data_IF_072646595300
#
_entry.id   IF_072646595300
#
_cell.length_a   1.000
_cell.length_b   1.000
_cell.length_c   1.000
_cell.angle_alpha   90.00
_cell.angle_beta   90.00
_cell.angle_gamma   90.00
#
_symmetry.space_group_name_H-M   'P 1'
#
loop_
_entity.id
_entity.type
_entity.pdbx_description
1 polymer ?
#
# COMPACT_ATOMS: atom_id res chain seq x y z
N UNK A 1 -46.04 -32.20 -3.61
CA UNK A 1 -44.91 -31.91 -4.07
C UNK A 1 -44.25 -32.31 -2.97
N UNK A 2 -42.87 -32.31 -3.45
CA UNK A 2 -41.51 -31.86 -3.04
C UNK A 2 -41.08 -31.27 -1.94
N UNK A 3 -40.63 -31.63 -1.01
CA UNK A 3 -40.29 -30.15 0.08
C UNK A 3 -38.35 -29.95 -0.01
N UNK A 4 -37.97 -28.84 -0.02
CA UNK A 4 -36.96 -28.46 -0.13
C UNK A 4 -36.00 -29.27 0.81
N UNK A 5 -36.51 -29.64 2.49
CA UNK A 5 -36.24 -30.13 3.35
C UNK A 5 -35.63 -31.64 3.17
N UNK A 6 -36.32 -31.96 2.24
CA UNK A 6 -36.13 -33.80 1.55
C UNK A 6 -34.84 -34.03 0.67
N UNK A 7 -33.86 -33.29 0.36
CA UNK A 7 -33.22 -33.16 -0.81
C UNK A 7 -31.67 -33.18 -0.13
N UNK A 8 -30.83 -34.11 -0.07
CA UNK A 8 -29.93 -34.15 0.11
C UNK A 8 -28.65 -33.12 0.27
N UNK A 9 -28.11 -32.49 1.34
CA UNK A 9 -27.26 -31.37 1.73
C UNK A 9 -25.59 -31.89 0.59
N UNK A 10 -26.12 -30.95 -0.40
CA UNK A 10 -24.48 -31.24 -1.15
C UNK A 10 -23.35 -30.53 -0.31
N UNK A 11 -21.97 -31.47 -0.37
CA UNK A 11 -21.08 -31.21 0.63
C UNK A 11 -20.24 -30.75 -0.11
N UNK A 12 -19.87 -30.47 -1.62
CA UNK A 12 -19.09 -30.15 -2.39
C UNK A 12 -19.51 -29.43 -3.88
N UNK A 13 -19.72 -27.69 -3.34
CA UNK A 13 -20.50 -26.90 -3.98
C UNK A 13 -19.33 -26.76 -5.16
N UNK A 14 -19.81 -26.36 -6.30
CA UNK A 14 -18.78 -25.81 -7.26
C UNK A 14 -19.44 -24.87 -7.94
N UNK A 15 -18.37 -24.05 -8.76
CA UNK A 15 -18.85 -23.13 -9.38
C UNK A 15 -19.77 -22.97 -10.43
N UNK A 16 -19.98 -24.41 -10.93
CA UNK A 16 -21.05 -24.73 -11.81
C UNK A 16 -22.96 -25.13 -11.52
N UNK A 17 -22.52 -25.04 -9.99
CA UNK A 17 -23.78 -25.35 -9.34
C UNK A 17 -24.91 -24.16 -9.46
N UNK A 18 -26.14 -24.86 -9.58
CA UNK A 18 -26.76 -23.78 -9.94
C UNK A 18 -28.18 -23.55 -8.57
N UNK A 19 -28.25 -22.04 -8.46
CA UNK A 19 -29.47 -21.87 -8.38
C UNK A 19 -31.20 -21.42 -8.74
N UNK A 20 -31.91 -21.47 -8.40
CA UNK A 20 -33.30 -21.16 -9.41
C UNK A 20 -33.34 -20.16 -8.31
N UNK A 21 -33.92 -18.85 -9.49
CA UNK A 21 -34.67 -17.61 -9.39
C UNK A 21 -34.95 -16.95 -10.19
N UNK A 22 -35.71 -15.71 -9.97
CA UNK A 22 -36.33 -14.82 -10.86
C UNK A 22 -35.59 -13.93 -11.32
N UNK A 23 -35.89 -13.81 -12.80
CA UNK A 23 -35.25 -12.75 -13.33
C UNK A 23 -35.90 -11.42 -13.62
N UNK A 24 -35.62 -10.55 -12.93
CA UNK A 24 -36.32 -8.83 -12.53
C UNK A 24 -36.61 -8.06 -13.47
N UNK A 25 -36.05 -8.43 -14.61
CA UNK A 25 -35.93 -7.97 -16.20
C UNK A 25 -37.33 -8.65 -16.93
N UNK A 26 -37.33 -9.49 -16.82
CA UNK A 26 -38.28 -10.24 -17.23
C UNK A 26 -39.34 -10.86 -16.70
N UNK A 27 -39.55 -11.16 -15.30
CA UNK A 27 -40.13 -11.62 -14.40
C UNK A 27 -40.00 -13.73 -14.56
N UNK A 28 -39.20 -13.89 -15.08
CA UNK A 28 -39.24 -15.24 -15.77
C UNK A 28 -38.35 -16.18 -14.63
N UNK A 29 -38.59 -17.22 -14.47
CA UNK A 29 -37.37 -18.20 -13.79
C UNK A 29 -36.62 -18.63 -14.35
N UNK A 30 -35.26 -18.43 -13.95
CA UNK A 30 -33.80 -18.67 -14.60
C UNK A 30 -33.10 -19.64 -13.49
N UNK A 31 -32.06 -20.14 -14.06
CA UNK A 31 -31.11 -20.88 -13.23
C UNK A 31 -29.87 -20.03 -13.36
N UNK A 32 -29.34 -19.48 -11.82
CA UNK A 32 -27.93 -18.85 -12.08
C UNK A 32 -26.90 -19.43 -11.44
N UNK A 33 -25.71 -19.74 -12.12
CA UNK A 33 -24.55 -20.41 -11.61
C UNK A 33 -23.73 -19.72 -10.52
N UNK A 34 -23.23 -20.60 -9.40
CA UNK A 34 -22.64 -19.49 -8.09
C UNK A 34 -21.74 -19.02 -9.01
N UNK A 35 -20.73 -19.47 -9.63
CA UNK A 35 -19.96 -18.56 -10.34
C UNK A 35 -20.25 -17.20 -10.70
N UNK A 36 -21.34 -16.50 -11.86
CA UNK A 36 -22.10 -15.61 -11.86
C UNK A 36 -22.48 -14.96 -10.55
N UNK A 37 -22.71 -15.90 -9.71
CA UNK A 37 -23.69 -15.00 -8.13
C UNK A 37 -22.10 -14.47 -7.48
N UNK A 38 -20.99 -15.00 -7.84
CA UNK A 38 -19.95 -14.71 -6.85
C UNK A 38 -19.05 -13.71 -7.16
N UNK A 39 -19.43 -13.48 -8.64
CA UNK A 39 -18.83 -12.63 -9.76
C UNK A 39 -19.51 -11.47 -9.68
N UNK A 40 -21.25 -11.43 -9.40
CA UNK A 40 -21.63 -9.85 -9.13
C UNK A 40 -21.56 -9.64 -7.58
N UNK A 41 -21.46 -10.55 -6.93
CA UNK A 41 -21.33 -10.14 -5.19
C UNK A 41 -19.72 -8.85 -5.20
N UNK A 42 -18.68 -9.91 -6.22
CA UNK A 42 -17.23 -9.74 -6.00
C UNK A 42 -17.12 -8.46 -6.61
N UNK A 43 -17.98 -7.78 -7.76
CA UNK A 43 -18.03 -6.38 -8.34
C UNK A 43 -19.38 -5.64 -8.17
N UNK A 44 -20.21 -5.84 -6.96
CA UNK A 44 -21.21 -5.00 -6.50
C UNK A 44 -20.90 -4.68 -4.82
N UNK A 45 -20.94 -3.54 -4.86
CA UNK A 45 -21.24 -2.68 -3.57
C UNK A 45 -21.34 -3.32 -2.18
N UNK A 46 -22.42 -5.36 -2.35
CA UNK A 46 -22.95 -5.68 -1.40
C UNK A 46 -22.04 -6.00 -0.43
N UNK A 47 -20.95 -6.20 -0.77
CA UNK A 47 -19.55 -7.23 -0.21
C UNK A 47 -18.13 -6.41 -0.14
N UNK A 48 -18.33 -5.14 1.00
CA UNK A 48 -17.10 -4.02 0.28
C UNK A 48 -16.44 -4.95 1.85
N UNK A 49 -15.44 -5.21 1.59
CA UNK A 49 -14.45 -5.12 3.12
C UNK A 49 -13.84 -3.35 3.21
N UNK A 50 -14.13 -2.63 4.49
CA UNK A 50 -13.48 -1.51 4.69
C UNK A 50 -12.34 -1.41 4.02
N UNK A 51 -12.34 -0.69 3.62
CA UNK A 51 -10.55 -0.15 2.93
C UNK A 51 -9.83 -0.86 1.61
N UNK A 52 -10.88 -1.77 1.26
CA UNK A 52 -10.29 -2.23 0.09
C UNK A 52 -10.78 -2.01 -1.38
N UNK A 53 -10.48 -1.74 -2.19
CA UNK A 53 -10.72 -1.41 -3.47
C UNK A 53 -10.63 -2.71 -4.31
N UNK A 54 -11.31 -2.48 -5.48
CA UNK A 54 -10.94 -3.53 -6.24
C UNK A 54 -10.93 -3.07 -7.56
N UNK A 55 -10.47 -3.03 -8.65
CA UNK A 55 -9.53 -3.29 -9.55
C UNK A 55 -9.39 -3.75 -11.33
N UNK A 56 -10.11 -3.86 -12.15
CA UNK A 56 -10.05 -4.85 -13.35
C UNK A 56 -8.28 -4.00 -14.01
N UNK A 57 -7.32 -4.85 -13.96
CA UNK A 57 -5.94 -4.83 -14.86
C UNK A 57 -6.22 -5.15 -16.00
N UNK A 58 -5.70 -3.77 -16.94
CA UNK A 58 -5.65 -3.87 -17.88
C UNK A 58 -4.33 -3.31 -19.21
N UNK A 59 -4.18 -4.14 -19.98
CA UNK A 59 -3.26 -3.90 -20.61
C UNK A 59 -2.96 -2.76 -21.63
N UNK A 60 -3.49 -1.58 -21.22
CA UNK A 60 -3.92 -0.51 -21.80
C UNK A 60 -3.07 0.85 -21.43
N UNK A 61 -3.14 1.57 -22.54
CA UNK A 61 -2.58 3.27 -22.10
C UNK A 61 -3.10 4.04 -21.39
N UNK A 62 -4.29 4.06 -20.67
CA UNK A 62 -5.32 4.60 -19.76
C UNK A 62 -6.57 3.80 -19.25
N UNK A 63 -6.21 3.72 -18.01
CA UNK A 63 -8.12 3.15 -17.75
C UNK A 63 -9.15 3.73 -17.88
N UNK A 64 -9.85 3.27 -17.95
CA UNK A 64 -11.39 3.06 -18.08
C UNK A 64 -12.06 3.00 -16.78
N UNK A 65 -13.39 3.21 -16.61
CA UNK A 65 -14.08 2.95 -15.49
C UNK A 65 -14.00 1.30 -14.50
N UNK A 66 -13.56 1.54 -13.46
CA UNK A 66 -12.75 0.19 -12.46
C UNK A 66 -11.99 -0.20 -13.13
N UNK A 67 -11.23 0.39 -13.93
CA UNK A 67 -9.23 -0.39 -14.43
C UNK A 67 -8.61 0.72 -13.86
N UNK A 68 -7.45 -0.17 -13.88
CA UNK A 68 -5.91 0.60 -13.69
C UNK A 68 -5.68 -0.43 -14.90
N UNK A 69 -4.09 0.61 -14.77
CA UNK A 69 -2.96 0.05 -16.07
C UNK A 69 -1.69 0.60 -15.32
N UNK A 70 -0.63 0.13 -16.18
CA UNK A 70 1.03 0.76 -16.18
C UNK A 70 1.02 1.67 -16.58
N UNK A 71 2.21 2.77 -16.34
CA UNK A 71 2.44 3.84 -17.43
C UNK A 71 3.00 2.93 -18.48
N UNK A 72 3.55 1.91 -18.90
CA UNK A 72 3.65 1.08 -20.36
C UNK A 72 2.74 0.44 -21.19
N UNK A 73 1.34 0.33 -20.31
CA UNK A 73 0.17 -0.16 -21.01
C UNK A 73 -0.16 -1.52 -21.35
N UNK A 74 1.33 -1.93 -20.69
CA UNK A 74 1.52 -3.38 -20.75
C UNK A 74 1.59 -4.60 -19.64
N UNK A 75 0.93 -5.83 -19.46
CA UNK A 75 1.40 -6.80 -18.95
C UNK A 75 3.10 -6.88 -18.44
N UNK A 76 3.48 -7.06 -16.97
CA UNK A 76 4.67 -7.19 -16.52
C UNK A 76 4.91 -7.23 -15.47
N UNK A 77 6.31 -7.96 -14.77
CA UNK A 77 6.38 -8.15 -13.36
C UNK A 77 6.32 -7.32 -12.72
N UNK A 78 5.90 -7.50 -11.43
CA UNK A 78 5.80 -6.70 -10.26
C UNK A 78 6.75 -6.01 -10.02
N UNK A 79 7.79 -6.15 -9.56
CA UNK A 79 9.32 -5.98 -9.42
C UNK A 79 9.84 -4.64 -11.08
N UNK A 80 8.64 -4.69 -11.89
CA UNK A 80 9.18 -3.96 -13.00
C UNK A 80 8.46 -2.93 -12.99
N UNK A 81 6.99 -2.63 -12.46
CA UNK A 81 6.46 -1.90 -11.91
C UNK A 81 6.86 -0.46 -11.59
N UNK A 82 6.51 0.28 -11.85
CA UNK A 82 7.37 1.92 -11.53
C UNK A 82 5.87 2.82 -11.38
N UNK A 83 4.85 2.70 -12.17
CA UNK A 83 3.60 3.36 -12.06
C UNK A 83 2.54 3.00 -12.02
N UNK A 84 1.46 2.98 -11.43
CA UNK A 84 0.18 2.81 -11.82
C UNK A 84 -0.94 3.32 -11.56
N UNK A 85 -1.76 3.78 -13.07
CA UNK A 85 -2.95 4.43 -13.20
C UNK A 85 -3.94 4.01 -12.69
N UNK A 86 -4.66 4.74 -12.12
CA UNK A 86 -6.36 4.14 -11.59
C UNK A 86 -6.78 4.70 -12.12
N UNK A 87 -8.32 4.66 -12.51
CA UNK A 87 -9.33 5.26 -12.46
C UNK A 87 -10.13 5.94 -11.62
N UNK A 88 -10.47 6.98 -11.30
CA UNK A 88 -11.32 7.48 -10.48
C UNK A 88 -12.47 6.98 -10.11
N UNK A 89 -13.05 6.08 -11.13
CA UNK A 89 -14.66 5.65 -10.84
C UNK A 89 -13.91 4.18 -10.48
N UNK A 90 -14.47 3.72 -9.78
CA UNK A 90 -14.08 2.28 -8.96
C UNK A 90 -15.28 1.64 -9.99
N UNK A 91 -14.78 -0.07 -9.49
CA UNK A 91 -16.11 -1.25 -10.05
C UNK A 91 -17.38 -0.93 -10.01
N UNK A 92 -17.18 -0.43 -8.60
CA UNK A 92 -18.78 0.03 -7.66
C UNK A 92 -19.65 1.20 -8.52
N UNK A 93 -19.02 1.67 -9.97
CA UNK A 93 -19.22 3.01 -10.03
C UNK A 93 -19.46 4.07 -9.49
N UNK A 94 -18.43 4.58 -8.20
CA UNK A 94 -18.36 5.58 -7.28
C UNK A 94 -16.82 6.01 -7.45
N UNK A 95 -16.97 7.56 -7.83
CA UNK A 95 -16.16 8.74 -8.05
C UNK A 95 -15.07 8.65 -6.57
N UNK A 96 -13.53 8.06 -6.27
CA UNK A 96 -13.09 7.89 -5.41
C UNK A 96 -11.76 8.89 -5.52
N UNK A 97 -11.29 9.24 -6.60
CA UNK A 97 -10.68 10.60 -6.54
C UNK A 97 -9.74 10.78 -5.51
N UNK A 98 -10.58 11.61 -3.92
CA UNK A 98 -10.17 11.95 -2.40
C UNK A 98 -9.58 10.92 -2.33
N UNK A 99 -10.13 9.78 -1.96
CA UNK A 99 -9.69 8.66 -1.62
C UNK A 99 -8.42 7.87 -1.91
N UNK A 100 -7.90 8.20 -3.57
CA UNK A 100 -6.76 7.86 -3.89
C UNK A 100 -6.08 8.70 -3.43
N UNK A 101 -6.18 10.33 -2.87
CA UNK A 101 -5.10 11.17 -2.77
C UNK A 101 -4.44 10.47 -1.45
N UNK A 102 -5.20 9.92 -0.24
CA UNK A 102 -5.41 9.58 0.89
C UNK A 102 -3.95 8.36 0.48
N UNK A 103 -3.23 7.91 -0.16
CA UNK A 103 -2.40 6.84 -0.58
C UNK A 103 -0.67 7.53 -0.73
N UNK A 104 -0.48 8.96 -0.59
CA UNK A 104 0.52 9.30 -0.60
C UNK A 104 1.10 8.89 0.57
N UNK A 105 2.23 9.04 0.09
CA UNK A 105 3.07 7.63 1.66
C UNK A 105 2.93 6.86 2.40
N UNK A 106 1.76 6.19 1.70
CA UNK A 106 1.50 4.94 2.20
C UNK A 106 1.83 3.70 1.65
N UNK A 107 1.71 2.65 2.03
CA UNK A 107 2.13 1.30 1.67
C UNK A 107 0.39 0.42 0.65
N UNK A 108 1.06 0.62 -0.41
CA UNK A 108 -0.45 -0.28 -1.15
C UNK A 108 0.22 -1.28 -1.29
N UNK A 109 -0.95 -2.75 -1.57
CA UNK A 109 -0.99 -4.27 -1.35
C UNK A 109 -1.95 -3.95 -2.88
N UNK A 110 -1.17 -4.70 -4.12
CA UNK A 110 -2.37 -5.45 -5.00
C UNK A 110 -1.78 -6.58 -4.97
N UNK A 111 -3.24 -7.70 -4.61
CA UNK A 111 -3.66 -8.77 -4.82
C UNK A 111 -4.73 -9.33 -6.19
N UNK A 112 -3.66 -10.26 -6.79
CA UNK A 112 -5.03 -10.95 -7.50
C UNK A 112 -6.38 -11.29 -6.68
N UNK A 113 -7.40 -11.31 -7.07
CA UNK A 113 -9.16 -12.24 -6.46
C UNK A 113 -8.54 -13.22 -6.71
N UNK A 114 -8.27 -13.77 -7.55
CA UNK A 114 -8.18 -15.37 -7.75
C UNK A 114 -7.32 -16.18 -7.71
N UNK A 115 -6.35 -15.24 -7.27
CA UNK A 115 -4.78 -16.44 -7.05
C UNK A 115 -4.01 -15.20 -5.79
N UNK A 116 -4.21 -15.82 -4.72
CA UNK A 116 -3.62 -15.11 -3.74
C UNK A 116 -1.99 -14.91 -3.83
N UNK A 117 -1.46 -15.90 -4.51
CA UNK A 117 -0.16 -15.95 -4.37
C UNK A 117 0.79 -14.98 -5.29
N UNK A 118 -0.14 -13.90 -6.35
CA UNK A 118 0.41 -12.89 -7.15
C UNK A 118 -0.16 -12.19 -6.61
N UNK A 119 0.71 -11.20 -6.11
CA UNK A 119 0.95 -9.91 -4.85
C UNK A 119 2.34 -8.98 -5.02
N UNK A 120 1.48 -8.04 -4.67
CA UNK A 120 2.89 -7.05 -4.72
C UNK A 120 2.78 -5.98 -3.85
N UNK A 121 3.63 -5.07 -2.81
CA UNK A 121 3.56 -4.11 -1.70
C UNK A 121 4.34 -3.30 -2.60
N UNK A 122 4.29 -2.45 -2.80
CA UNK A 122 4.91 -1.03 -3.05
C UNK A 122 4.40 0.33 -1.83
N UNK A 123 5.53 0.84 -2.16
CA UNK A 123 5.69 2.07 -1.12
C UNK A 123 4.98 3.20 -2.37
N UNK A 124 4.28 4.22 -2.30
CA UNK A 124 3.36 5.20 -2.82
C UNK A 124 4.35 6.48 -2.81
N UNK A 125 5.11 7.14 -3.83
CA UNK A 125 5.86 8.17 -3.69
C UNK A 125 5.49 9.34 -4.00
N UNK A 126 4.65 9.51 -5.06
CA UNK A 126 3.83 10.36 -5.66
C UNK A 126 2.70 10.17 -6.14
N UNK A 127 1.33 11.10 -6.03
CA UNK A 127 0.42 11.14 -6.90
C UNK A 127 -0.28 12.15 -7.76
N UNK A 128 -0.48 11.97 -8.79
CA UNK A 128 -0.51 13.31 -10.00
C UNK A 128 -2.24 12.84 -10.79
N UNK A 129 -2.98 13.68 -10.46
CA UNK A 129 -3.98 13.78 -11.09
C UNK A 129 -3.68 14.23 -12.71
N UNK A 130 -4.28 13.41 -13.66
CA UNK A 130 -4.59 13.13 -14.96
C UNK A 130 -5.12 14.61 -15.30
N UNK A 131 -6.34 15.03 -14.66
CA UNK A 131 -7.45 15.61 -15.35
C UNK A 131 -8.39 15.21 -16.14
N UNK A 132 -7.93 13.78 -16.27
CA UNK A 132 -8.87 13.06 -17.73
C UNK A 132 -9.41 11.94 -16.73
N UNK A 133 -9.46 12.12 -15.62
CA UNK A 133 -10.62 11.39 -14.76
C UNK A 133 -9.92 9.75 -14.22
N UNK A 134 -8.32 9.78 -14.36
CA UNK A 134 -7.68 9.03 -13.32
C UNK A 134 -6.36 9.45 -12.78
N UNK A 135 -5.75 9.18 -11.97
CA UNK A 135 -4.50 9.47 -11.04
C UNK A 135 -3.27 8.43 -11.28
N UNK A 136 -2.37 9.09 -11.60
CA UNK A 136 -1.23 8.20 -11.74
C UNK A 136 -0.96 8.29 -10.35
N UNK A 137 -0.16 7.31 -9.64
CA UNK A 137 0.46 6.65 -8.61
C UNK A 137 2.10 6.18 -8.94
N UNK A 138 3.21 7.12 -8.56
CA UNK A 138 4.85 6.82 -8.76
C UNK A 138 4.44 5.51 -7.78
N UNK A 139 5.32 4.77 -8.09
CA UNK A 139 5.17 3.81 -6.78
C UNK A 139 6.83 2.83 -6.71
N UNK A 140 7.44 2.53 -5.84
CA UNK A 140 8.63 1.65 -5.58
C UNK A 140 8.23 0.52 -5.17
N UNK A 141 8.76 -0.57 -5.79
CA UNK A 141 8.22 -1.95 -5.14
C UNK A 141 9.07 -1.96 -4.02
N UNK A 142 8.42 -2.57 -3.12
CA UNK A 142 9.16 -3.12 -1.85
C UNK A 142 9.26 -4.45 -2.15
N UNK A 143 8.42 -5.54 -2.29
CA UNK A 143 8.04 -7.43 -2.28
C UNK A 143 6.51 -7.34 -2.73
N UNK A 144 7.17 -8.44 -3.28
CA UNK A 144 5.64 -9.50 -3.90
C UNK A 144 6.46 -10.63 -4.86
N UNK A 145 5.21 -11.43 -5.19
CA UNK A 145 5.52 -12.44 -6.00
C UNK A 145 5.00 -12.33 -7.18
N UNK A 146 5.06 -12.92 -8.74
CA UNK A 146 4.14 -12.85 -9.85
C UNK A 146 4.18 -11.54 -10.53
N UNK A 147 3.12 -11.47 -11.33
CA UNK A 147 3.06 -10.22 -12.72
C UNK A 147 1.67 -9.84 -12.37
N UNK A 148 1.09 -8.92 -12.90
CA UNK A 148 0.09 -8.02 -13.55
C UNK A 148 -0.32 -9.05 -14.57
N UNK A 149 -1.42 -9.91 -14.43
CA UNK A 149 -2.15 -10.62 -15.50
C UNK A 149 -3.24 -9.85 -15.83
N UNK A 150 -3.25 -9.69 -17.67
CA UNK A 150 -4.54 -9.06 -18.25
C UNK A 150 -6.13 -9.71 -17.85
N UNK A 151 -6.71 -8.69 -17.49
CA UNK A 151 -8.05 -8.48 -17.46
C UNK A 151 -8.26 -10.10 -16.43
N UNK A 152 -7.74 -9.86 -15.11
CA UNK A 152 -7.80 -10.15 -13.71
C UNK A 152 -8.12 -8.71 -13.14
N UNK A 153 -8.92 -9.21 -11.85
CA UNK A 153 -9.66 -8.09 -10.71
C UNK A 153 -7.82 -8.31 -9.64
N UNK A 154 -8.01 -7.22 -9.24
CA UNK A 154 -7.11 -7.11 -8.06
C UNK A 154 -7.77 -6.53 -7.17
N UNK A 155 -7.09 -7.04 -5.50
CA UNK A 155 -7.85 -5.95 -4.93
C UNK A 155 -6.67 -5.38 -3.93
N UNK A 156 -6.78 -4.17 -3.63
CA UNK A 156 -6.20 -2.43 -3.38
C UNK A 156 -6.59 -2.59 -1.70
N UNK A 157 -5.33 -3.00 -1.28
CA UNK A 157 -5.50 -2.98 0.66
C UNK A 157 -4.04 -1.57 0.60
N UNK A 158 -4.27 -0.58 1.66
CA UNK A 158 -3.48 0.31 2.09
C UNK A 158 -2.91 0.11 4.01
N UNK A 159 -1.69 0.40 3.50
CA UNK A 159 -1.19 0.06 5.06
C UNK A 159 -0.14 1.68 5.54
N UNK A 160 -0.11 2.40 6.10
CA UNK A 160 1.00 3.17 6.91
C UNK A 160 1.92 2.76 6.45
N UNK A 161 2.81 3.56 5.77
CA UNK A 161 3.98 3.75 6.11
C UNK A 161 4.79 3.38 7.24
N UNK A 162 4.96 2.16 7.67
CA UNK A 162 6.04 2.05 9.67
C UNK A 162 6.28 3.25 9.14
N UNK A 163 6.71 4.00 10.50
CA UNK A 163 7.35 4.97 10.69
C UNK A 163 9.20 3.96 10.66
N UNK A 164 9.65 4.12 9.80
CA UNK A 164 10.93 3.62 9.46
C UNK A 164 11.40 4.32 10.78
N UNK A 165 11.56 4.48 12.25
CA UNK A 165 12.62 4.70 13.29
C UNK A 165 13.53 5.17 12.51
N UNK A 166 13.74 6.37 11.55
CA UNK A 166 14.59 7.18 11.41
C UNK A 166 15.62 7.09 12.45
N UNK A 167 17.10 6.33 12.65
CA UNK A 167 17.76 6.42 13.17
C UNK A 167 19.07 7.17 12.28
N UNK A 168 19.53 7.96 13.07
CA UNK A 168 20.77 8.60 12.99
C UNK A 168 21.90 8.19 13.30
N UNK A 169 23.47 8.11 12.52
CA UNK A 169 24.63 7.66 13.44
C UNK A 169 25.78 8.13 12.70
N UNK A 170 26.03 9.59 13.89
CA UNK A 170 27.30 9.55 13.16
C UNK A 170 28.65 9.11 12.87
N UNK A 171 29.93 9.75 11.35
CA UNK A 171 30.68 9.28 12.01
C UNK A 171 31.65 9.51 13.02
N UNK A 172 32.73 9.10 13.41
CA UNK A 172 33.12 9.32 14.50
C UNK A 172 33.65 10.72 14.25
N UNK A 173 33.55 11.94 15.67
CA UNK A 173 33.67 12.82 16.12
C UNK A 173 34.49 13.35 17.15
N UNK A 174 35.66 14.17 16.87
CA UNK A 174 36.08 14.20 18.12
C UNK A 174 35.92 15.60 19.14
N UNK A 175 35.12 15.45 19.93
CA UNK A 175 34.42 16.80 20.69
C UNK A 175 35.68 17.67 21.42
N UNK A 176 35.77 19.00 21.39
CA UNK A 176 36.85 19.40 22.30
C UNK A 176 35.94 20.14 23.73
N UNK A 177 36.45 20.08 24.80
CA UNK A 177 35.78 20.30 26.05
C UNK A 177 35.27 21.77 26.12
N UNK A 178 33.95 21.68 26.58
CA UNK A 178 33.43 23.04 26.69
C UNK A 178 32.88 23.77 24.90
N UNK A 179 33.43 22.86 23.73
CA UNK A 179 33.06 23.06 22.80
C UNK A 179 31.27 23.23 21.76
N UNK A 180 30.78 24.01 21.35
CA UNK A 180 29.53 23.33 21.04
C UNK A 180 29.72 22.48 19.57
N UNK A 181 28.99 21.57 19.37
CA UNK A 181 29.27 20.58 17.71
C UNK A 181 27.87 20.37 17.10
N UNK A 182 27.76 21.03 15.72
CA UNK A 182 25.85 21.02 15.50
C UNK A 182 26.13 19.38 14.98
N UNK A 183 25.28 18.89 15.08
CA UNK A 183 24.81 17.70 14.65
C UNK A 183 23.49 17.71 13.63
N UNK A 184 23.85 17.79 12.46
CA UNK A 184 22.23 17.40 11.41
C UNK A 184 22.47 16.29 11.23
N UNK A 185 21.25 15.54 11.24
CA UNK A 185 20.28 14.71 12.10
C UNK A 185 19.45 14.20 10.75
N UNK A 186 18.99 15.00 10.43
CA UNK A 186 17.75 15.36 8.97
C UNK A 186 16.19 13.76 9.13
N UNK A 187 16.13 13.93 10.84
CA UNK A 187 15.43 12.56 10.98
C UNK A 187 13.64 13.85 10.94
N UNK A 188 13.90 14.91 10.68
CA UNK A 188 12.51 15.74 10.84
C UNK A 188 11.69 15.65 12.51
N UNK A 189 12.31 14.88 13.32
CA UNK A 189 11.94 15.47 14.79
C UNK A 189 13.00 15.63 15.71
N UNK A 190 12.20 15.61 16.63
CA UNK A 190 13.07 15.99 18.28
C UNK A 190 13.47 14.78 18.51
N UNK A 191 14.68 14.25 18.35
CA UNK A 191 15.33 12.57 18.76
C UNK A 191 15.99 12.48 20.29
N UNK A 192 15.80 11.35 20.46
CA UNK A 192 16.63 11.09 22.09
C UNK A 192 17.83 10.93 20.95
N UNK A 193 19.05 11.48 22.05
CA UNK A 193 20.64 11.65 21.76
C UNK A 193 21.19 10.92 22.52
N UNK A 194 21.97 9.79 22.26
CA UNK A 194 22.98 9.08 22.59
C UNK A 194 24.38 9.60 22.29
N UNK A 195 25.42 9.27 23.08
CA UNK A 195 26.52 9.58 22.96
C UNK A 195 27.78 8.68 23.20
N UNK A 196 28.28 7.76 22.52
CA UNK A 196 29.51 6.60 22.78
C UNK A 196 30.65 7.06 22.53
N UNK A 197 31.68 7.16 23.29
CA UNK A 197 32.97 7.27 22.95
C UNK A 197 33.72 6.28 22.32
N UNK A 198 35.04 6.39 21.59
CA UNK A 198 35.96 4.98 21.27
C UNK A 198 36.04 3.81 22.16
N UNK A 199 35.83 3.81 23.04
CA UNK A 199 35.96 2.75 23.96
C UNK A 199 34.12 1.96 24.00
N UNK A 200 33.42 2.49 23.69
CA UNK A 200 32.10 1.91 23.45
C UNK A 200 31.73 2.20 24.93
N UNK A 201 31.97 3.33 25.67
CA UNK A 201 31.27 4.19 27.07
C UNK A 201 30.64 4.81 26.86
N UNK A 202 29.14 4.81 27.44
CA UNK A 202 28.21 6.13 27.12
C UNK A 202 28.67 7.44 27.94
N UNK A 203 29.24 8.50 27.30
CA UNK A 203 28.69 10.14 27.45
C UNK A 203 28.19 11.02 27.29
N UNK A 204 27.73 11.27 28.68
CA UNK A 204 26.38 12.45 28.72
C UNK A 204 26.91 13.86 28.42
N UNK A 205 26.43 14.36 27.42
CA UNK A 205 26.77 15.66 27.29
C UNK A 205 25.33 16.46 27.02
N UNK A 206 25.13 17.61 27.20
CA UNK A 206 23.99 18.72 27.25
C UNK A 206 24.05 19.13 26.13
N UNK A 207 22.49 18.62 25.40
CA UNK A 207 21.92 18.26 24.15
C UNK A 207 20.69 19.49 24.00
N UNK A 208 21.05 20.40 22.93
CA UNK A 208 20.25 21.63 22.64
C UNK A 208 19.85 21.32 21.29
N UNK A 209 18.28 20.72 21.06
CA UNK A 209 17.71 20.74 20.06
C UNK A 209 17.15 22.27 19.05
N UNK A 210 17.88 22.53 18.08
CA UNK A 210 17.84 23.93 17.44
C UNK A 210 16.76 23.61 16.30
N UNK A 211 16.23 22.84 15.67
CA UNK A 211 15.06 22.25 14.72
C UNK A 211 14.60 20.70 14.89
N UNK A 212 13.83 20.50 14.02
CA UNK A 212 13.60 18.90 13.55
C UNK A 212 14.45 18.06 12.94
N UNK A 213 15.53 18.89 12.07
CA UNK A 213 16.70 18.25 12.04
C UNK A 213 18.13 18.44 12.30
N UNK A 214 18.14 19.63 13.45
CA UNK A 214 19.84 19.17 14.39
C UNK A 214 19.72 19.98 15.49
N UNK A 215 21.12 19.41 16.33
CA UNK A 215 20.81 19.47 17.69
C UNK A 215 22.19 19.91 17.99
N UNK A 216 22.71 20.55 18.80
CA UNK A 216 23.85 21.11 19.58
C UNK A 216 23.97 20.22 20.44
N UNK A 217 25.77 19.60 20.97
CA UNK A 217 26.09 18.79 21.61
C UNK A 217 27.05 19.75 22.93
N UNK A 218 27.49 19.70 23.84
CA UNK A 218 28.51 20.47 24.18
C UNK A 218 29.01 19.18 25.63
N UNK A 219 30.27 18.98 25.50
CA UNK A 219 30.64 18.23 26.89
C UNK A 219 32.29 18.92 27.62
N UNK A 220 31.86 18.45 28.76
CA UNK A 220 32.54 19.20 29.63
C UNK A 220 34.34 18.72 29.67
N UNK A 221 34.65 17.55 28.87
CA UNK A 221 35.63 16.73 28.40
C UNK A 221 36.25 16.75 26.84
N UNK A 222 37.18 16.70 26.52
CA UNK A 222 37.68 15.93 24.78
C UNK A 222 37.59 14.78 25.10
N UNK A 223 37.50 13.83 23.86
CA UNK A 223 36.86 12.93 23.43
C UNK A 223 36.89 12.27 22.00
N UNK A 224 36.91 11.19 21.70
CA UNK A 224 36.37 10.67 19.93
C UNK A 224 35.67 10.00 20.40
N UNK A 225 34.45 10.03 19.66
CA UNK A 225 33.20 9.05 19.83
C UNK A 225 31.78 9.32 18.28
N UNK A 226 30.82 8.47 19.02
CA UNK A 226 29.79 8.20 17.62
C UNK A 226 28.78 9.15 18.28
N UNK A 227 27.74 9.66 17.97
CA UNK A 227 26.37 10.18 18.09
C UNK A 227 25.29 9.38 17.55
N UNK A 228 24.34 8.70 18.17
CA UNK A 228 23.14 8.47 17.79
C UNK A 228 22.08 8.78 18.22
N UNK A 229 21.09 9.18 17.40
CA UNK A 229 19.97 9.54 17.25
C UNK A 229 18.30 9.22 16.79
N UNK A 230 17.38 8.66 17.73
CA UNK A 230 16.46 8.10 17.55
C UNK A 230 15.13 8.49 17.86
#
# INVERSE_FOLDING_TARGET
MARISSYNLDTSVSKTDKVIGTDSSGNTTKNFNLEKIAGFLNTSSLINVNGQLVYEFKANATPLAGQFVTSTGTAQDFSAVSSLLFSHTNTNNQDIQTYLNYFLDLRVMLTQTDNQNNFALYSVDTITDSGSGYSTLAVTFIEGNGSLVGDKFYAMAYSPKGQTDKNFVSSSISFSADTPETINHNLNKFPSVTTVDSAGSHVVGDVQHVNDNSFIITFTASFTGKVYAN
#
